data_IF_568848330066
#
_entry.id   IF_568848330066
#
_cell.length_a   1.000
_cell.length_b   1.000
_cell.length_c   1.000
_cell.angle_alpha   90.00
_cell.angle_beta   90.00
_cell.angle_gamma   90.00
#
_symmetry.space_group_name_H-M   'P 1'
#
loop_
_entity.id
_entity.type
_entity.pdbx_description
1 polymer ?
#
# COMPACT_ATOMS: atom_id res chain seq x y z
N UNK A 1 -10.83 -10.24 2.81
CA UNK A 1 -9.76 -8.81 3.00
C UNK A 1 -9.78 -8.18 4.26
N UNK A 2 -8.08 -8.28 4.58
CA UNK A 2 -8.20 -7.52 5.94
C UNK A 2 -7.67 -6.41 5.70
N UNK A 3 -8.11 -5.28 6.53
CA UNK A 3 -7.46 -4.32 6.53
C UNK A 3 -6.86 -3.85 7.92
N UNK A 4 -6.00 -3.11 7.86
CA UNK A 4 -5.24 -2.90 8.97
C UNK A 4 -4.95 -0.87 8.71
N UNK A 5 -4.79 -0.32 9.81
CA UNK A 5 -4.67 1.10 9.80
C UNK A 5 -3.51 1.64 10.55
N UNK A 6 -2.50 1.90 10.36
CA UNK A 6 -1.48 2.51 11.63
C UNK A 6 -1.18 3.29 10.88
N UNK A 7 0.07 4.67 11.89
CA UNK A 7 0.35 5.61 11.35
C UNK A 7 1.78 5.48 10.52
N UNK A 8 2.41 6.11 9.64
CA UNK A 8 4.02 6.19 9.57
C UNK A 8 4.48 6.99 10.48
N UNK A 9 4.81 7.18 11.15
CA UNK A 9 5.35 7.86 12.54
C UNK A 9 6.60 7.44 12.43
N UNK A 10 7.16 8.72 13.18
CA UNK A 10 8.93 8.31 12.88
C UNK A 10 9.33 9.10 14.26
N UNK A 11 9.17 7.65 15.47
CA UNK A 11 9.05 7.97 16.97
C UNK A 11 9.93 8.89 17.22
N UNK A 12 11.12 9.21 16.64
CA UNK A 12 12.26 9.80 17.37
C UNK A 12 12.24 10.67 16.65
N UNK A 13 11.21 11.85 16.42
CA UNK A 13 11.21 12.54 15.80
C UNK A 13 10.96 13.72 15.89
N UNK A 14 10.65 13.99 17.17
CA UNK A 14 10.81 15.24 17.70
C UNK A 14 11.73 16.46 17.09
N UNK A 15 12.59 15.58 16.13
CA UNK A 15 13.60 16.82 15.83
C UNK A 15 13.05 16.87 14.33
N UNK A 16 12.40 15.87 13.62
CA UNK A 16 11.66 16.28 12.39
C UNK A 16 10.56 17.31 12.14
N UNK A 17 10.90 18.10 12.51
CA UNK A 17 9.97 18.86 12.56
C UNK A 17 8.89 19.07 11.38
N UNK A 18 9.38 18.89 10.08
CA UNK A 18 8.64 18.63 8.76
C UNK A 18 8.67 17.26 8.39
N UNK A 19 8.30 16.19 9.31
CA UNK A 19 8.14 15.13 8.88
C UNK A 19 6.58 15.07 9.40
N UNK A 20 5.88 14.91 8.30
CA UNK A 20 4.18 14.90 8.27
C UNK A 20 3.90 13.33 8.54
N UNK A 21 3.01 12.95 9.48
CA UNK A 21 2.53 11.96 9.54
C UNK A 21 1.01 11.93 9.02
N UNK A 22 0.79 10.37 8.75
CA UNK A 22 0.00 10.30 8.05
C UNK A 22 -1.23 8.81 8.28
N UNK A 23 -1.66 8.09 8.33
CA UNK A 23 -2.43 7.11 8.49
C UNK A 23 -1.77 6.33 7.09
N UNK A 24 -1.45 4.77 7.41
CA UNK A 24 -1.34 3.76 6.03
C UNK A 24 -1.73 2.88 6.87
N UNK A 25 -3.18 2.27 5.85
CA UNK A 25 -3.99 1.44 5.68
C UNK A 25 -3.36 0.32 4.96
N UNK A 26 -3.25 -0.82 5.41
CA UNK A 26 -2.75 -2.22 5.05
C UNK A 26 -4.08 -3.26 4.50
N UNK A 27 -3.84 -3.61 3.16
CA UNK A 27 -5.20 -4.76 3.23
C UNK A 27 -4.54 -5.56 2.55
N UNK A 28 -4.81 -7.06 3.16
CA UNK A 28 -4.58 -8.18 3.20
C UNK A 28 -5.69 -8.89 2.48
N UNK A 29 -5.42 -9.11 1.09
CA UNK A 29 -6.36 -10.20 0.28
C UNK A 29 -5.74 -11.19 -0.23
N UNK A 30 -6.83 -12.24 -0.50
CA UNK A 30 -6.40 -13.86 -0.69
C UNK A 30 -6.53 -13.48 -2.17
N UNK A 31 -6.57 -14.38 -2.95
CA UNK A 31 -6.55 -14.60 -4.92
C UNK A 31 -7.90 -14.38 -5.01
N UNK A 32 -8.93 -14.42 -4.33
CA UNK A 32 -10.24 -14.12 -4.82
C UNK A 32 -10.93 -12.92 -4.46
N UNK A 33 -9.82 -11.97 -3.79
CA UNK A 33 -10.43 -10.77 -3.23
C UNK A 33 -10.23 -9.45 -4.06
N UNK A 34 -9.62 -9.85 -5.02
CA UNK A 34 -9.60 -8.54 -6.67
C UNK A 34 -10.84 -7.93 -6.52
N UNK A 35 -12.05 -8.16 -6.97
CA UNK A 35 -13.36 -7.72 -7.08
C UNK A 35 -13.42 -6.61 -6.07
N UNK A 36 -13.44 -7.50 -4.30
CA UNK A 36 -13.03 -6.58 -3.25
C UNK A 36 -12.18 -5.25 -2.84
N UNK A 37 -11.02 -5.26 -3.62
CA UNK A 37 -10.10 -4.91 -3.69
C UNK A 37 -10.66 -3.23 -4.81
N UNK A 38 -10.91 -3.58 -5.77
CA UNK A 38 -11.44 -3.10 -6.98
C UNK A 38 -12.34 -2.02 -6.25
N UNK A 39 -13.98 -2.99 -5.66
CA UNK A 39 -15.02 -1.98 -5.43
C UNK A 39 -14.36 -1.05 -4.09
N UNK A 40 -13.30 -1.86 -3.14
CA UNK A 40 -12.81 -0.92 -1.89
C UNK A 40 -12.35 0.57 -3.06
N UNK A 41 -11.23 0.28 -3.60
CA UNK A 41 -10.74 1.53 -4.19
C UNK A 41 -11.71 2.51 -4.76
N UNK A 42 -12.49 2.04 -5.35
CA UNK A 42 -13.72 2.65 -6.64
C UNK A 42 -14.13 3.41 -5.39
N UNK A 43 -14.28 3.22 -3.92
CA UNK A 43 -15.06 3.95 -3.24
C UNK A 43 -14.41 4.88 -2.59
N UNK A 44 -12.98 4.56 -2.44
CA UNK A 44 -12.15 5.50 -1.20
C UNK A 44 -12.01 7.50 -2.11
N UNK A 45 -12.13 8.22 -1.50
CA UNK A 45 -12.02 9.80 -1.76
C UNK A 45 -10.30 9.40 -2.16
N UNK A 46 -9.92 9.92 -3.57
CA UNK A 46 -8.87 10.14 -3.97
C UNK A 46 -7.62 11.13 -3.45
N UNK A 47 -8.62 12.02 -2.30
CA UNK A 47 -7.97 12.65 -1.23
C UNK A 47 -8.01 12.98 0.24
N UNK A 48 -8.32 11.34 0.41
CA UNK A 48 -8.45 11.12 1.92
C UNK A 48 -7.03 11.32 2.79
N UNK A 49 -6.20 11.38 2.68
CA UNK A 49 -5.09 11.84 2.90
C UNK A 49 -4.42 10.54 3.65
N UNK A 50 -4.36 9.48 3.27
CA UNK A 50 -4.32 8.37 3.52
C UNK A 50 -3.43 7.60 2.21
N UNK A 51 -2.76 6.50 2.86
CA UNK A 51 -1.88 5.68 2.01
C UNK A 51 -2.09 4.52 2.07
N UNK A 52 -2.35 3.32 1.25
CA UNK A 52 -2.61 2.11 0.71
C UNK A 52 -1.54 1.30 0.54
N UNK A 53 -1.66 0.22 1.53
CA UNK A 53 -0.62 -0.64 1.02
C UNK A 53 -1.18 -2.44 0.72
N UNK A 54 -0.93 -2.79 -0.01
CA UNK A 54 -1.72 -3.82 -0.77
C UNK A 54 -1.33 -5.20 -0.57
N UNK A 55 -1.15 -5.83 0.10
CA UNK A 55 -0.78 -7.32 0.37
C UNK A 55 -1.41 -8.70 -0.06
N UNK A 56 -1.49 -9.07 -1.19
CA UNK A 56 -2.28 -9.82 -1.87
C UNK A 56 -1.36 -10.89 -2.11
N UNK A 57 -2.08 -12.26 -1.78
CA UNK A 57 -1.54 -13.60 -2.06
C UNK A 57 -1.97 -13.93 -3.39
N UNK A 58 -1.00 -13.71 -4.42
CA UNK A 58 -1.46 -14.11 -5.75
C UNK A 58 -1.38 -15.35 -6.43
N UNK A 59 -1.68 -15.85 -6.98
CA UNK A 59 -0.88 -16.51 -8.34
C UNK A 59 -0.08 -16.13 -8.77
N UNK A 60 1.42 -16.52 -8.63
CA UNK A 60 2.39 -15.97 -8.98
C UNK A 60 2.51 -15.89 -10.88
N UNK A 61 1.50 -16.26 -11.51
CA UNK A 61 1.52 -16.48 -12.94
C UNK A 61 1.03 -15.03 -13.35
N UNK A 62 0.42 -14.52 -12.48
CA UNK A 62 -0.15 -13.25 -12.82
C UNK A 62 0.56 -11.82 -12.00
N UNK A 63 1.59 -12.06 -11.56
CA UNK A 63 2.81 -10.91 -11.46
C UNK A 63 2.30 -9.92 -12.45
N UNK A 64 2.79 -8.42 -11.75
CA UNK A 64 2.89 -7.46 -12.04
C UNK A 64 1.87 -7.01 -12.66
N UNK A 65 0.64 -8.01 -12.66
CA UNK A 65 -1.11 -7.04 -13.66
C UNK A 65 -1.54 -6.71 -12.05
N UNK A 66 -1.35 -6.59 -11.07
CA UNK A 66 -2.32 -6.38 -10.39
C UNK A 66 -2.32 -4.91 -10.09
N UNK A 67 -1.42 -4.03 -9.75
CA UNK A 67 -1.33 -2.81 -9.87
C UNK A 67 -1.85 -1.84 -11.57
N UNK A 68 -1.90 -2.53 -12.51
CA UNK A 68 -2.37 -1.86 -13.46
C UNK A 68 -3.77 -2.14 -13.42
N UNK A 69 -4.70 -3.10 -12.87
CA UNK A 69 -5.79 -3.48 -12.70
C UNK A 69 -6.45 -2.60 -11.80
N UNK A 70 -6.16 -2.23 -10.90
CA UNK A 70 -6.06 -1.52 -9.96
C UNK A 70 -6.02 -0.02 -10.19
N UNK A 71 -5.32 0.82 -11.00
CA UNK A 71 -5.24 1.93 -11.24
C UNK A 71 -6.31 2.22 -11.94
N UNK A 72 -7.27 0.98 -12.70
CA UNK A 72 -8.41 1.55 -13.25
C UNK A 72 -9.58 1.56 -12.39
N UNK A 73 -9.05 1.70 -11.34
CA UNK A 73 -10.81 1.75 -10.24
C UNK A 73 -10.36 2.96 -9.52
N UNK A 74 -9.41 3.99 -9.40
CA UNK A 74 -8.81 4.82 -8.58
C UNK A 74 -8.26 5.78 -9.33
N UNK A 75 -7.88 7.26 -9.22
CA UNK A 75 -7.61 8.01 -9.65
C UNK A 75 -6.19 8.55 -8.49
N UNK A 76 -5.82 7.41 -7.45
CA UNK A 76 -4.90 7.80 -6.89
C UNK A 76 -3.94 7.08 -7.37
N UNK A 77 -2.63 7.75 -7.27
CA UNK A 77 -1.53 6.73 -8.10
C UNK A 77 -1.46 5.45 -7.69
N UNK A 78 -0.92 4.63 -8.40
CA UNK A 78 -0.82 3.12 -7.93
C UNK A 78 0.37 2.58 -8.26
N UNK A 79 1.25 2.20 -7.65
CA UNK A 79 2.42 1.76 -8.06
C UNK A 79 2.74 0.18 -7.19
N UNK A 80 3.78 -0.44 -8.39
CA UNK A 80 4.16 -1.78 -7.72
C UNK A 80 5.13 -1.38 -6.42
N UNK A 81 5.13 -1.56 -5.72
CA UNK A 81 5.97 -1.17 -4.43
C UNK A 81 7.70 -2.03 -4.78
N UNK A 82 8.67 -0.93 -4.48
CA UNK A 82 10.12 -1.21 -4.80
C UNK A 82 10.43 -1.00 -3.08
N UNK A 83 11.68 -1.93 -2.97
CA UNK A 83 12.52 -2.12 -1.65
C UNK A 83 12.99 -0.36 -1.57
N UNK A 84 12.66 0.09 -0.40
CA UNK A 84 13.27 1.23 0.49
C UNK A 84 12.79 2.38 -0.53
N UNK A 85 10.76 2.00 -0.96
CA UNK A 85 10.18 2.96 -1.35
C UNK A 85 9.50 3.94 -0.57
N UNK A 86 9.87 5.38 -0.64
CA UNK A 86 9.12 6.28 0.20
C UNK A 86 7.48 6.10 -0.10
N UNK A 87 6.44 6.35 0.81
CA UNK A 87 5.33 6.00 1.01
C UNK A 87 4.73 7.08 1.28
N UNK A 88 4.05 7.92 0.34
CA UNK A 88 3.09 8.96 0.33
C UNK A 88 1.65 9.15 0.93
N UNK A 89 1.21 10.26 1.49
CA UNK A 89 -0.37 10.34 0.77
C UNK A 89 -1.17 9.95 -0.04
N UNK A 90 -2.60 9.63 -0.29
CA UNK A 90 -3.06 9.33 -1.44
C UNK A 90 -2.41 8.40 -2.37
N UNK A 91 -2.12 7.62 -1.85
CA UNK A 91 -1.25 6.61 -3.22
C UNK A 91 -1.57 5.14 -2.86
N UNK A 92 -1.34 4.20 -3.48
CA UNK A 92 -1.32 2.63 -3.56
C UNK A 92 -0.03 2.34 -3.80
N UNK A 93 0.04 1.48 -2.69
CA UNK A 93 1.60 0.38 -3.13
C UNK A 93 0.51 -0.54 -2.96
N UNK A 94 1.04 -1.64 -3.80
CA UNK A 94 1.24 -3.41 -4.53
C UNK A 94 2.25 -3.86 -3.84
N UNK A 95 2.25 -4.90 -3.27
CA UNK A 95 3.32 -5.45 -2.66
C UNK A 95 3.62 -6.72 -3.41
N UNK A 96 4.61 -6.83 -4.13
CA UNK A 96 5.29 -8.20 -5.38
C UNK A 96 5.13 -9.21 -4.49
N UNK A 97 4.33 -10.33 -5.19
CA UNK A 97 4.26 -11.41 -4.77
C UNK A 97 5.54 -12.20 -3.87
N UNK A 98 4.93 -13.11 -3.54
CA UNK A 98 6.72 -13.79 -2.64
C UNK A 98 7.07 -12.67 -2.00
N UNK A 99 7.00 -11.86 -1.84
CA UNK A 99 7.82 -10.95 -0.57
C UNK A 99 7.02 -10.36 0.77
N UNK A 100 8.39 -10.02 1.80
CA UNK A 100 7.78 -9.69 2.53
C UNK A 100 8.11 -8.33 2.96
N UNK A 101 7.12 -7.17 3.55
CA UNK A 101 7.31 -6.10 3.91
C UNK A 101 7.66 -5.43 4.96
N UNK A 102 7.97 -4.32 5.38
CA UNK A 102 8.02 -3.42 6.75
C UNK A 102 7.74 -2.36 6.30
N UNK A 103 7.37 -1.38 7.36
CA UNK A 103 7.27 0.37 7.09
C UNK A 103 7.86 0.80 8.01
N UNK A 104 8.96 1.48 8.11
CA UNK A 104 9.90 2.23 9.07
C UNK A 104 9.94 3.60 8.24
N UNK A 105 9.56 4.59 9.43
CA UNK A 105 9.67 6.15 9.35
C UNK A 105 9.35 6.08 8.10
N UNK A 106 8.07 5.98 7.49
CA UNK A 106 7.03 6.27 6.13
C UNK A 106 8.10 5.39 4.98
N UNK A 107 9.23 4.75 5.10
CA UNK A 107 9.78 3.89 4.08
C UNK A 107 9.71 2.48 4.29
N UNK A 108 8.81 2.21 2.91
CA UNK A 108 8.65 0.57 2.63
C UNK A 108 9.58 -0.21 2.24
N UNK A 109 9.90 -1.40 3.15
CA UNK A 109 11.12 -2.24 2.95
C UNK A 109 10.55 -3.99 2.32
N UNK A 110 11.28 -4.23 1.03
CA UNK A 110 10.35 -5.59 1.18
C UNK A 110 11.94 -5.72 1.44
N UNK A 111 11.54 -7.69 1.61
CA UNK A 111 12.57 -8.61 1.67
C UNK A 111 11.82 -10.13 1.34
N UNK A 112 13.30 -11.33 1.27
CA UNK A 112 12.41 -12.48 0.88
C UNK A 112 12.19 -12.87 2.45
N UNK A 113 10.80 -13.97 2.02
CA UNK A 113 10.47 -14.17 3.80
C UNK A 113 10.92 -15.46 3.90
#
# INVERSE_FOLDING_TARGET
>A
MTIRKSKATDHSEKETRNTETFPIVGIGASAGGLEALEQFLENVPEDSGLAYVIIQHLDPTQEGMLPELLQRRTKMSVYQAKDSMEVKPDCVYVIPPNKSMSILKGVLYLFEP
#
